data_IF_654928879781
#
_entry.id   IF_654928879781
#
_cell.length_a   1.000
_cell.length_b   1.000
_cell.length_c   1.000
_cell.angle_alpha   90.00
_cell.angle_beta   90.00
_cell.angle_gamma   90.00
#
_symmetry.space_group_name_H-M   'P 1'
#
loop_
_entity.id
_entity.type
_entity.pdbx_description
1 polymer ?
#
# COMPACT_ATOMS: atom_id res chain seq x y z
N UNK A 1 58.96 68.63 -4.84
CA UNK A 1 57.50 67.65 -4.88
C UNK A 1 57.92 66.27 -5.30
N UNK A 2 57.43 65.76 -4.78
CA UNK A 2 56.39 65.95 -3.65
C UNK A 2 56.27 64.63 -2.80
N UNK A 3 55.82 64.83 -1.00
CA UNK A 3 55.45 64.45 -0.12
C UNK A 3 54.33 63.02 -0.43
N UNK A 4 54.59 62.33 0.33
CA UNK A 4 53.87 61.22 1.36
C UNK A 4 52.81 61.31 1.52
N UNK A 5 51.58 60.61 1.50
CA UNK A 5 50.42 59.99 2.26
C UNK A 5 49.35 59.37 2.05
N UNK A 6 49.33 58.03 1.85
CA UNK A 6 47.76 57.54 2.55
C UNK A 6 48.06 56.06 2.76
N UNK A 7 48.65 55.80 4.65
CA UNK A 7 47.27 55.31 5.10
C UNK A 7 46.35 54.19 4.69
N UNK A 8 46.46 53.45 5.56
CA UNK A 8 45.40 52.24 5.96
C UNK A 8 45.90 51.05 6.19
N UNK A 9 45.95 50.38 7.05
CA UNK A 9 46.21 49.39 7.94
C UNK A 9 45.07 48.56 8.49
N UNK A 10 44.51 47.65 7.76
CA UNK A 10 43.87 46.58 8.47
C UNK A 10 43.68 45.10 7.89
N UNK A 11 43.94 44.39 8.32
CA UNK A 11 44.36 43.25 9.04
C UNK A 11 43.00 42.84 9.90
N UNK A 12 42.52 41.53 9.67
CA UNK A 12 41.97 40.54 10.35
C UNK A 12 40.56 40.55 10.53
N UNK A 13 40.02 39.01 10.15
CA UNK A 13 39.13 38.22 10.91
C UNK A 13 37.48 38.33 9.84
N UNK A 14 37.35 37.15 9.14
CA UNK A 14 35.85 36.62 9.44
C UNK A 14 36.34 34.93 8.63
N UNK A 15 36.67 34.25 9.40
CA UNK A 15 36.28 32.91 8.86
C UNK A 15 34.95 32.25 8.79
N UNK A 16 34.49 31.75 8.58
CA UNK A 16 32.93 30.78 8.38
C UNK A 16 31.50 31.83 7.88
N UNK A 17 31.48 32.04 6.60
CA UNK A 17 29.85 32.14 6.52
C UNK A 17 29.52 32.47 5.18
N UNK A 18 29.46 31.24 3.98
CA UNK A 18 28.55 31.03 3.02
C UNK A 18 28.50 29.14 2.32
N UNK A 19 29.03 28.54 3.38
CA UNK A 19 28.97 26.92 3.10
C UNK A 19 27.12 26.83 3.59
N UNK A 20 26.38 27.37 3.07
CA UNK A 20 24.97 26.87 3.28
C UNK A 20 23.89 27.68 2.95
N UNK A 21 23.75 27.35 1.39
CA UNK A 21 22.47 27.56 0.58
C UNK A 21 22.05 26.34 -0.53
N UNK A 22 21.08 25.53 -0.02
CA UNK A 22 20.43 24.89 -1.12
C UNK A 22 20.90 23.51 -1.02
N UNK A 23 20.79 22.83 0.04
CA UNK A 23 20.29 21.30 -0.05
C UNK A 23 19.24 21.16 -0.70
N UNK A 24 19.08 20.14 -2.18
CA UNK A 24 17.98 19.88 -2.70
C UNK A 24 17.24 19.08 -1.79
N UNK A 25 15.86 19.29 -1.55
CA UNK A 25 14.48 19.44 -0.96
C UNK A 25 14.11 17.75 -1.60
N UNK A 26 15.14 16.10 -1.77
CA UNK A 26 14.76 15.33 -2.45
C UNK A 26 13.43 14.91 -1.34
N UNK A 27 12.43 15.26 -2.27
CA UNK A 27 11.05 14.62 -1.80
C UNK A 27 11.33 13.10 -1.47
N UNK A 28 11.75 12.60 -0.65
CA UNK A 28 11.80 11.26 0.12
C UNK A 28 10.57 10.94 0.26
N UNK A 29 9.82 10.28 -0.40
CA UNK A 29 8.73 9.94 -0.48
C UNK A 29 8.56 8.46 -0.10
N UNK A 30 8.48 8.51 1.25
CA UNK A 30 8.37 7.43 1.90
C UNK A 30 7.03 7.10 2.06
N UNK A 31 7.15 5.89 1.67
CA UNK A 31 5.96 4.82 1.85
C UNK A 31 6.02 4.79 2.97
N UNK A 32 5.13 5.06 4.08
CA UNK A 32 4.98 4.24 5.53
C UNK A 32 3.89 3.18 4.74
N UNK A 33 4.98 2.33 5.09
CA UNK A 33 4.61 0.54 5.64
C UNK A 33 3.61 0.64 6.08
N UNK A 34 2.09 -0.14 5.55
CA UNK A 34 0.72 0.38 6.52
C UNK A 34 1.03 -0.99 7.42
N UNK A 35 0.87 -1.11 8.57
CA UNK A 35 0.66 -2.34 9.65
C UNK A 35 -0.38 -2.09 10.21
N UNK A 36 -1.15 -3.24 10.32
CA UNK A 36 -2.51 -3.61 11.44
C UNK A 36 -2.57 -4.86 12.04
N UNK A 37 -2.38 -4.74 13.20
CA UNK A 37 -2.34 -5.72 14.34
C UNK A 37 -1.08 -6.99 14.02
N UNK A 38 -0.17 -6.12 13.26
CA UNK A 38 1.29 -7.10 13.04
C UNK A 38 1.07 -7.51 11.63
N UNK A 39 0.11 -7.20 11.23
CA UNK A 39 -0.01 -7.43 9.69
C UNK A 39 0.18 -6.66 8.90
N UNK A 40 1.33 -7.02 8.11
CA UNK A 40 1.63 -5.95 6.81
C UNK A 40 1.04 -5.72 5.81
N UNK A 41 0.62 -4.49 4.98
CA UNK A 41 -0.13 -4.10 3.74
C UNK A 41 0.98 -4.39 2.50
N UNK A 42 -0.03 -4.44 1.68
CA UNK A 42 1.01 -4.14 0.44
C UNK A 42 1.52 -2.51 0.50
N UNK A 43 2.45 -2.53 -0.33
CA UNK A 43 3.26 -1.50 -0.83
C UNK A 43 2.25 -0.77 -1.51
N UNK A 44 2.25 0.75 -1.57
CA UNK A 44 1.45 1.45 -2.40
C UNK A 44 2.35 2.98 -2.91
N UNK A 45 1.98 3.65 -3.85
CA UNK A 45 2.29 5.02 -3.98
C UNK A 45 0.90 5.99 -4.59
N UNK A 46 0.71 7.05 -3.24
CA UNK A 46 -0.01 7.94 -3.52
C UNK A 46 0.26 9.14 -4.70
N UNK A 47 -0.75 8.64 -5.36
CA UNK A 47 -0.79 9.42 -7.09
C UNK A 47 -1.42 10.67 -6.47
N UNK A 48 -2.44 11.26 -5.57
CA UNK A 48 -3.35 12.77 -5.15
C UNK A 48 -3.87 11.92 -3.97
N UNK A 49 -3.68 13.05 -3.25
CA UNK A 49 -4.50 12.96 -2.13
C UNK A 49 -5.97 14.25 -1.94
N UNK A 50 -7.06 13.82 -1.90
CA UNK A 50 -7.93 14.78 -1.84
C UNK A 50 -8.55 14.87 -0.22
N UNK A 51 -9.24 15.75 -0.24
CA UNK A 51 -9.81 15.96 1.25
C UNK A 51 -10.48 15.07 1.95
N UNK A 52 -11.54 13.82 1.00
CA UNK A 52 -11.88 12.53 1.49
C UNK A 52 -11.05 11.26 1.41
N UNK A 53 -10.22 11.28 0.68
CA UNK A 53 -10.00 10.01 -0.07
C UNK A 53 -8.41 10.26 -1.08
N UNK A 54 -7.37 8.91 -0.94
CA UNK A 54 -6.32 9.06 -2.05
C UNK A 54 -6.85 7.96 -3.10
N UNK A 55 -6.30 8.71 -4.18
CA UNK A 55 -5.89 7.58 -5.11
C UNK A 55 -4.64 6.99 -5.19
N UNK A 56 -4.21 5.60 -4.98
CA UNK A 56 -3.46 5.09 -4.26
C UNK A 56 -3.18 3.85 -6.20
N UNK A 57 -1.89 3.85 -6.33
CA UNK A 57 -1.40 2.83 -7.41
C UNK A 57 -0.91 1.51 -6.36
N UNK A 58 -1.35 0.69 -6.90
CA UNK A 58 -0.49 -0.67 -6.07
C UNK A 58 0.47 -1.06 -7.10
N UNK A 59 1.71 -2.34 -7.23
CA UNK A 59 2.19 -2.65 -8.03
C UNK A 59 1.00 -3.97 -8.34
N UNK A 60 1.75 -4.98 -9.13
CA UNK A 60 1.17 -6.15 -9.58
C UNK A 60 1.25 -7.16 -8.31
N UNK A 61 -0.26 -7.75 -7.84
CA UNK A 61 -0.03 -8.42 -6.32
C UNK A 61 -0.79 -9.57 -7.11
N UNK A 62 -0.30 -10.47 -6.40
CA UNK A 62 -0.77 -12.10 -6.26
C UNK A 62 -1.89 -12.26 -5.03
N UNK A 63 -2.95 -12.58 -4.80
CA UNK A 63 -3.98 -12.76 -4.51
C UNK A 63 -4.21 -14.28 -4.45
N UNK A 64 -4.33 -14.49 -3.08
CA UNK A 64 -5.53 -16.05 -2.55
C UNK A 64 -7.29 -15.72 -2.49
N UNK A 65 -7.73 -16.34 -2.79
CA UNK A 65 -8.76 -16.21 -2.75
C UNK A 65 -9.90 -17.21 -2.77
N UNK A 66 -11.26 -16.87 -1.85
CA UNK A 66 -12.33 -17.73 -1.52
C UNK A 66 -13.38 -16.93 -2.65
N UNK A 67 -14.08 -17.54 -3.01
CA UNK A 67 -15.69 -17.30 -3.21
C UNK A 67 -17.13 -18.55 -2.68
N UNK A 68 -18.07 -17.61 -2.40
CA UNK A 68 -19.09 -18.49 -2.01
C UNK A 68 -20.41 -17.56 -2.45
N UNK A 69 -21.58 -17.97 -2.27
CA UNK A 69 -22.75 -17.66 -2.22
C UNK A 69 -24.31 -17.51 -1.37
N UNK A 70 -24.62 -16.64 -1.09
CA UNK A 70 -25.28 -16.25 0.09
C UNK A 70 -26.31 -15.15 -0.49
N UNK A 71 -27.64 -14.91 0.73
CA UNK A 71 -28.16 -13.75 0.16
C UNK A 71 -27.42 -12.44 0.71
N UNK A 72 -26.52 -12.43 1.65
CA UNK A 72 -25.86 -11.41 2.86
C UNK A 72 -24.40 -12.17 3.10
N UNK A 73 -23.35 -11.29 3.13
CA UNK A 73 -22.31 -11.33 3.33
C UNK A 73 -21.84 -12.45 4.18
N UNK A 74 -23.28 -11.57 5.82
CA UNK A 74 -22.91 -12.46 7.04
C UNK A 74 -23.00 -14.31 6.71
N UNK A 75 -23.45 -14.54 5.81
CA UNK A 75 -23.90 -15.87 5.38
C UNK A 75 -22.94 -16.88 5.42
N UNK A 76 -21.53 -16.10 4.67
CA UNK A 76 -20.14 -17.10 3.81
C UNK A 76 -19.17 -16.36 4.64
N UNK A 77 -18.95 -15.17 4.83
CA UNK A 77 -18.15 -14.50 5.24
C UNK A 77 -17.21 -15.78 6.13
N UNK A 78 -17.42 -16.07 7.55
CA UNK A 78 -16.98 -17.03 7.97
C UNK A 78 -16.10 -18.20 7.39
N UNK A 79 -17.17 -18.80 6.47
CA UNK A 79 -16.53 -19.98 5.56
C UNK A 79 -15.61 -19.50 4.85
N UNK A 80 -15.94 -18.24 4.49
CA UNK A 80 -14.55 -18.14 2.87
C UNK A 80 -12.93 -17.24 4.48
N UNK A 81 -13.26 -16.80 4.66
CA UNK A 81 -12.26 -16.59 5.94
C UNK A 81 -11.55 -17.90 6.37
N UNK A 82 -12.24 -18.50 6.77
CA UNK A 82 -11.82 -19.95 7.47
C UNK A 82 -11.10 -20.88 6.06
N UNK A 83 -11.03 -20.51 5.13
CA UNK A 83 -10.38 -21.50 3.78
C UNK A 83 -9.25 -20.76 3.72
N UNK A 84 -8.97 -18.94 3.66
CA UNK A 84 -7.97 -18.56 3.69
C UNK A 84 -7.03 -18.37 4.31
N UNK A 85 -7.36 -18.53 5.80
CA UNK A 85 -6.65 -18.80 6.26
C UNK A 85 -6.11 -20.40 6.95
N UNK A 86 -6.86 -21.42 6.42
CA UNK A 86 -6.23 -22.67 6.08
C UNK A 86 -5.18 -23.13 5.61
N UNK A 87 -5.83 -22.29 3.80
CA UNK A 87 -4.72 -22.24 3.10
C UNK A 87 -3.28 -21.69 3.63
N UNK A 88 -3.26 -20.38 4.22
CA UNK A 88 -1.96 -19.09 4.82
C UNK A 88 -1.62 -20.45 5.75
N UNK A 89 -1.92 -21.24 6.60
CA UNK A 89 -1.97 -22.02 7.41
C UNK A 89 -1.30 -23.20 7.32
N UNK A 90 -0.43 -24.01 6.04
CA UNK A 90 -0.22 -25.06 5.32
C UNK A 90 -1.19 -25.59 4.65
N UNK A 91 -2.49 -25.53 4.65
CA UNK A 91 -3.24 -26.09 3.63
C UNK A 91 -3.62 -25.81 2.24
N UNK A 92 -2.28 -25.90 1.53
CA UNK A 92 -1.93 -26.00 0.54
C UNK A 92 -0.97 -26.75 -0.33
N UNK A 93 -0.46 -27.11 -1.57
CA UNK A 93 -0.06 -28.08 -2.41
C UNK A 93 1.65 -28.67 -1.91
N UNK A 94 2.04 -27.16 -0.97
CA UNK A 94 2.92 -27.78 -0.64
C UNK A 94 3.67 -27.63 0.96
N UNK A 95 2.81 -27.35 1.90
CA UNK A 95 2.74 -27.81 3.13
C UNK A 95 2.63 -26.96 3.93
N UNK A 96 2.67 -25.57 3.46
CA UNK A 96 3.89 -24.13 3.91
C UNK A 96 2.75 -23.52 4.72
N UNK A 97 3.59 -22.80 5.51
CA UNK A 97 2.99 -21.97 6.22
C UNK A 97 3.17 -20.33 5.93
N UNK A 98 1.97 -19.58 5.22
CA UNK A 98 2.73 -18.27 4.50
C UNK A 98 2.23 -16.97 5.46
N UNK A 99 2.76 -16.15 5.05
CA UNK A 99 2.27 -14.75 6.44
C UNK A 99 1.07 -14.23 5.49
N UNK A 100 0.04 -14.10 7.20
CA UNK A 100 -0.73 -13.07 6.59
C UNK A 100 -0.38 -11.59 6.30
N UNK A 101 -0.76 -11.39 4.99
CA UNK A 101 -1.35 -9.44 5.06
C UNK A 101 -2.50 -9.13 4.97
N UNK A 102 -2.60 -8.12 5.36
CA UNK A 102 -4.11 -7.41 5.17
C UNK A 102 -3.57 -6.19 4.29
N UNK A 103 -5.36 -5.60 3.90
CA UNK A 103 -6.33 -5.77 4.33
C UNK A 103 -6.96 -6.94 3.25
N UNK A 104 -8.08 -7.95 3.92
CA UNK A 104 -8.61 -8.66 3.51
C UNK A 104 -9.96 -8.07 2.43
N UNK A 105 -9.79 -8.05 0.86
CA UNK A 105 -10.94 -7.61 0.07
C UNK A 105 -11.91 -8.62 -0.13
N UNK A 106 -13.13 -8.19 0.04
CA UNK A 106 -14.10 -9.10 -0.60
C UNK A 106 -15.04 -7.75 -1.71
N UNK A 107 -15.20 -8.78 -3.12
CA UNK A 107 -15.80 -7.89 -3.85
C UNK A 107 -17.12 -9.09 -3.66
N UNK A 108 -18.42 -8.68 -4.59
CA UNK A 108 -20.06 -8.24 -4.23
C UNK A 108 -20.12 -8.65 -6.09
N UNK A 109 -20.82 -9.69 -6.30
CA UNK A 109 -21.51 -9.55 -7.54
C UNK A 109 -23.47 -10.07 -7.46
N UNK A 110 -23.88 -9.67 -7.57
CA UNK A 110 -25.42 -9.31 -7.97
C UNK A 110 -25.78 -10.18 -8.57
N UNK A 111 -26.73 -11.11 -8.10
CA UNK A 111 -27.71 -12.16 -8.85
C UNK A 111 -29.09 -12.13 -8.16
N UNK A 112 -29.98 -12.34 -8.97
CA UNK A 112 -31.73 -12.58 -8.54
C UNK A 112 -31.79 -13.34 -7.31
N UNK A 113 -32.16 -13.33 -6.41
CA UNK A 113 -32.66 -13.88 -5.30
C UNK A 113 -31.14 -14.35 -4.29
N UNK A 114 -29.62 -14.16 -4.97
CA UNK A 114 -28.38 -13.86 -4.13
C UNK A 114 -27.45 -13.42 -4.84
N UNK A 115 -26.53 -13.65 -4.08
CA UNK A 115 -24.83 -12.74 -4.32
C UNK A 115 -23.66 -13.82 -4.11
N UNK A 116 -23.13 -13.53 -5.31
CA UNK A 116 -21.55 -14.03 -5.31
C UNK A 116 -20.59 -13.03 -4.03
N UNK A 117 -19.91 -13.70 -3.53
CA UNK A 117 -19.00 -12.77 -2.36
C UNK A 117 -17.71 -13.35 -2.77
N UNK A 118 -16.53 -12.84 -2.73
CA UNK A 118 -15.19 -13.54 -3.51
C UNK A 118 -14.17 -12.71 -2.42
N UNK A 119 -13.68 -13.21 -1.29
CA UNK A 119 -12.93 -12.68 -0.43
C UNK A 119 -11.58 -13.08 -0.84
N UNK A 120 -10.30 -12.28 -1.03
CA UNK A 120 -9.46 -12.12 -0.97
C UNK A 120 -7.94 -11.69 -0.38
N UNK A 121 -6.76 -12.13 0.07
CA UNK A 121 -5.79 -11.84 0.80
C UNK A 121 -4.59 -11.36 -0.08
N UNK A 122 -3.70 -10.66 0.24
CA UNK A 122 -2.63 -10.50 -0.87
C UNK A 122 -1.38 -11.62 -0.51
N UNK A 123 -0.73 -11.84 -1.37
CA UNK A 123 0.61 -12.85 -1.10
C UNK A 123 1.54 -11.85 -0.50
N UNK A 124 2.83 -11.99 0.18
CA UNK A 124 4.04 -10.89 0.43
C UNK A 124 4.55 -11.31 -1.27
N UNK A 125 5.31 -10.33 -1.67
CA UNK A 125 5.89 -10.55 -3.29
C UNK A 125 6.82 -11.76 -3.18
N UNK A 126 7.38 -12.20 -1.83
CA UNK A 126 8.70 -13.21 -1.82
C UNK A 126 7.36 -14.47 -2.06
N UNK A 127 6.22 -14.47 -1.51
CA UNK A 127 5.34 -16.11 -0.93
C UNK A 127 4.57 -15.76 -2.71
N UNK A 128 4.89 -14.83 -3.74
CA UNK A 128 3.98 -14.95 -4.29
C UNK A 128 4.12 -15.88 -6.10
N UNK A 129 5.80 -16.40 -5.89
CA UNK A 129 6.16 -17.26 -6.98
C UNK A 129 5.44 -18.99 -6.80
N UNK A 130 4.72 -18.90 -6.23
CA UNK A 130 4.17 -20.28 -5.93
C UNK A 130 2.85 -20.35 -5.44
N UNK A 131 2.19 -19.39 -6.11
CA UNK A 131 0.42 -19.64 -5.53
C UNK A 131 -0.35 -21.17 -6.46
N UNK A 132 0.27 -22.40 -6.06
CA UNK A 132 -0.31 -23.66 -6.46
C UNK A 132 -2.19 -23.61 -6.11
N UNK A 133 -2.63 -22.54 -5.56
CA UNK A 133 -4.19 -22.00 -5.40
C UNK A 133 -4.52 -22.52 -6.69
N UNK A 134 -5.45 -23.71 -6.87
CA UNK A 134 -6.46 -23.65 -7.99
C UNK A 134 -7.67 -22.86 -8.11
N UNK A 135 -7.29 -21.28 -7.44
CA UNK A 135 -8.41 -20.33 -6.96
C UNK A 135 -7.54 -19.08 -7.05
N UNK A 136 -6.39 -18.70 -7.38
CA UNK A 136 -5.88 -17.60 -7.45
C UNK A 136 -6.34 -16.64 -8.81
N UNK A 137 -6.85 -15.84 -8.08
CA UNK A 137 -7.34 -15.05 -9.21
C UNK A 137 -5.96 -13.72 -9.28
N UNK A 138 -5.43 -13.63 -10.44
CA UNK A 138 -4.68 -12.40 -10.83
C UNK A 138 -5.45 -11.91 -11.30
N UNK A 139 -5.47 -10.96 -10.42
CA UNK A 139 -6.29 -9.16 -10.59
C UNK A 139 -5.69 -8.66 -11.66
N UNK A 140 -5.55 -9.18 -12.89
CA UNK A 140 -5.25 -8.39 -14.44
C UNK A 140 -6.48 -8.02 -14.57
N UNK A 141 -7.59 -8.25 -14.78
CA UNK A 141 -8.73 -8.01 -15.30
C UNK A 141 -10.07 -7.31 -15.09
N UNK A 142 -9.51 -6.47 -14.29
CA UNK A 142 -10.76 -5.18 -14.58
C UNK A 142 -9.98 -3.85 -15.25
N UNK A 143 -10.97 -4.35 -16.74
CA UNK A 143 -9.95 -3.49 -17.80
C UNK A 143 -10.96 -2.06 -17.68
N UNK A 144 -10.20 -1.25 -16.45
CA UNK A 144 -9.94 -0.07 -16.32
C UNK A 144 -8.93 0.86 -17.04
N UNK A 145 -8.71 1.27 -18.35
CA UNK A 145 -7.82 1.41 -19.06
C UNK A 145 -6.81 2.11 -18.79
N UNK A 146 -5.30 1.89 -19.10
CA UNK A 146 -4.15 2.52 -19.28
C UNK A 146 -3.45 2.71 -18.32
N UNK A 147 -3.47 2.57 -16.69
CA UNK A 147 -2.40 2.61 -15.94
C UNK A 147 -2.70 2.33 -14.57
N UNK A 148 -1.73 1.00 -14.44
CA UNK A 148 -1.53 0.31 -13.15
C UNK A 148 -2.82 0.66 -11.88
N UNK A 149 -3.35 -0.39 -11.95
CA UNK A 149 -4.78 -0.08 -10.66
C UNK A 149 -4.63 0.79 -9.90
N UNK A 150 -4.99 1.76 -9.94
CA UNK A 150 -5.26 3.25 -9.20
C UNK A 150 -6.32 3.05 -8.32
N UNK A 151 -6.61 2.71 -6.90
CA UNK A 151 -7.62 2.08 -6.09
C UNK A 151 -7.62 3.77 -5.93
N UNK A 152 -9.32 4.06 -5.24
CA UNK A 152 -9.43 5.32 -4.74
C UNK A 152 -9.78 4.69 -3.21
N UNK A 153 -9.29 4.41 -2.40
CA UNK A 153 -9.24 4.30 -0.43
C UNK A 153 -10.03 5.89 0.21
N UNK A 154 -11.11 5.50 0.26
CA UNK A 154 -12.11 6.62 1.11
C UNK A 154 -11.52 6.76 2.47
N UNK A 155 -10.98 7.59 3.32
CA UNK A 155 -10.34 7.84 4.30
C UNK A 155 -11.36 7.82 5.17
N UNK A 156 -11.67 6.53 5.97
CA UNK A 156 -12.55 6.37 7.02
C UNK A 156 -12.11 7.72 7.93
N UNK A 157 -13.30 8.26 8.43
CA UNK A 157 -13.48 9.59 9.41
C UNK A 157 -12.87 8.84 10.60
N UNK A 158 -12.04 9.52 11.05
CA UNK A 158 -11.80 9.80 12.61
C UNK A 158 -13.35 10.05 13.06
N UNK A 159 -13.65 8.87 13.97
CA UNK A 159 -14.72 8.82 14.57
C UNK A 159 -13.57 9.40 16.22
N UNK A 160 -13.75 10.45 16.71
CA UNK A 160 -13.34 10.93 17.69
C UNK A 160 -14.50 10.02 18.77
N UNK A 161 -13.54 9.72 19.49
CA UNK A 161 -14.58 9.22 21.13
C UNK A 161 -14.71 11.05 21.42
N UNK A 162 -15.86 11.42 21.76
CA UNK A 162 -16.87 12.28 22.84
C UNK A 162 -17.97 11.58 23.23
#
# INVERSE_FOLDING_TARGET
>A
MTTLRHFGRRCRSNMILAFALALGALLVATSEGCERHGAKCPEYTVLQTHEDYEERRYPSLVWVSASGSGKSKSDVSRKLIKKLYSYLGGANSKGMNLDMMVPVRTKKVVHEGFNTYTMAIPLRPEQSHDPLAQNVLHWSETRDYLLGQVLRWIRASRNHLG
#
